data_IF_593499677407
#
_entry.id   IF_593499677407
#
_cell.length_a   1.000
_cell.length_b   1.000
_cell.length_c   1.000
_cell.angle_alpha   90.00
_cell.angle_beta   90.00
_cell.angle_gamma   90.00
#
_symmetry.space_group_name_H-M   'P 1'
#
loop_
_entity.id
_entity.type
_entity.pdbx_description
1 polymer ?
#
# COMPACT_ATOMS: atom_id res chain seq x y z
N UNK A 1 10.24 -22.03 5.55
CA UNK A 1 9.80 -20.84 4.41
C UNK A 1 9.98 -19.95 6.13
N UNK A 2 10.56 -18.66 5.81
CA UNK A 2 10.74 -17.68 7.07
C UNK A 2 9.44 -16.73 6.80
N UNK A 3 8.32 -16.39 7.70
CA UNK A 3 7.24 -15.54 7.57
C UNK A 3 8.07 -14.10 7.80
N UNK A 4 7.31 -13.55 6.84
CA UNK A 4 7.84 -11.86 7.01
C UNK A 4 7.57 -11.11 7.91
N UNK A 5 8.84 -10.29 8.35
CA UNK A 5 8.56 -9.76 9.77
C UNK A 5 8.94 -8.01 9.72
N UNK A 6 8.56 -7.31 9.93
CA UNK A 6 9.31 -5.78 10.16
C UNK A 6 10.35 -5.56 9.57
N UNK A 7 11.21 -5.74 9.82
CA UNK A 7 12.55 -5.80 9.02
C UNK A 7 12.58 -6.51 7.77
N UNK A 8 11.89 -7.29 7.45
CA UNK A 8 12.00 -8.35 6.55
C UNK A 8 11.55 -7.17 4.80
N UNK A 9 10.35 -6.48 5.86
CA UNK A 9 9.32 -6.07 4.70
C UNK A 9 10.26 -4.34 4.80
N UNK A 10 11.00 -4.08 5.78
CA UNK A 10 12.19 -2.74 5.81
C UNK A 10 12.66 -3.13 4.56
N UNK A 11 13.45 -4.20 4.74
CA UNK A 11 14.83 -4.66 3.20
C UNK A 11 14.44 -5.08 2.16
N UNK A 12 13.08 -5.42 2.31
CA UNK A 12 12.44 -5.14 0.57
C UNK A 12 12.20 -3.74 -0.29
N UNK A 13 11.86 -3.42 1.02
CA UNK A 13 11.00 -2.11 0.38
C UNK A 13 12.43 -0.95 0.20
N UNK A 14 13.64 -1.55 1.00
CA UNK A 14 14.63 -0.91 1.10
C UNK A 14 15.84 -1.23 -0.14
N UNK A 15 15.92 -2.73 -0.93
CA UNK A 15 16.12 -3.15 -2.04
C UNK A 15 15.24 -2.56 -3.17
N UNK A 16 14.24 -2.20 -3.21
CA UNK A 16 13.36 -2.20 -4.41
C UNK A 16 13.31 -0.74 -4.58
N UNK A 17 13.45 0.00 -3.52
CA UNK A 17 13.88 1.26 -3.89
C UNK A 17 14.72 1.99 -4.36
N UNK A 18 15.82 1.22 -4.23
CA UNK A 18 17.42 1.55 -5.36
C UNK A 18 16.55 2.03 -6.86
N UNK A 19 15.28 1.10 -7.01
CA UNK A 19 14.73 1.29 -8.88
C UNK A 19 13.60 1.99 -8.59
N UNK A 20 12.77 1.86 -7.90
CA UNK A 20 11.78 3.16 -7.72
C UNK A 20 11.37 3.55 -6.41
N UNK A 21 10.99 4.73 -5.90
CA UNK A 21 10.70 5.32 -4.90
C UNK A 21 9.69 4.77 -4.20
N UNK A 22 8.80 4.59 -4.53
CA UNK A 22 7.06 4.29 -4.32
C UNK A 22 7.78 2.76 -4.48
N UNK A 23 7.81 1.81 -3.52
CA UNK A 23 7.57 0.54 -3.48
C UNK A 23 6.27 -0.34 -3.62
N UNK A 24 5.70 -0.94 -4.86
CA UNK A 24 4.46 -0.75 -4.72
C UNK A 24 4.57 -2.62 -4.09
N UNK A 25 2.99 -2.97 -3.23
CA UNK A 25 2.15 -4.47 -2.78
C UNK A 25 3.11 -5.33 -3.70
N UNK A 26 2.92 -4.92 -5.07
CA UNK A 26 2.98 -6.02 -5.98
C UNK A 26 4.24 -6.26 -6.10
N UNK A 27 5.34 -5.30 -5.95
CA UNK A 27 6.87 -5.79 -5.65
C UNK A 27 7.41 -6.25 -4.73
N UNK A 28 7.01 -5.92 -3.50
CA UNK A 28 7.21 -6.94 -2.38
C UNK A 28 6.63 -8.38 -2.59
N UNK A 29 5.21 -8.48 -3.12
CA UNK A 29 4.90 -10.01 -3.12
C UNK A 29 5.81 -10.80 -4.04
N UNK A 30 6.41 -10.03 -5.14
CA UNK A 30 7.40 -10.67 -5.96
C UNK A 30 8.75 -10.77 -5.30
N UNK A 31 9.02 -9.99 -4.28
CA UNK A 31 10.56 -10.05 -3.75
C UNK A 31 10.46 -11.04 -2.63
N UNK A 32 9.11 -11.43 -2.15
CA UNK A 32 8.69 -12.41 -1.07
C UNK A 32 9.11 -13.55 -1.80
N UNK A 33 8.06 -13.91 -2.88
CA UNK A 33 8.28 -14.91 -3.88
C UNK A 33 9.50 -15.14 -4.23
N UNK A 34 10.77 -14.31 -4.75
CA UNK A 34 11.98 -14.64 -4.64
C UNK A 34 12.99 -15.30 -3.80
N UNK A 35 12.65 -14.13 -2.33
CA UNK A 35 13.43 -14.10 -1.45
C UNK A 35 12.81 -15.71 -0.42
N UNK A 36 11.99 -16.48 -1.06
CA UNK A 36 11.14 -18.22 0.04
C UNK A 36 10.76 -17.41 1.16
N UNK A 37 10.08 -16.03 1.55
CA UNK A 37 9.41 -15.23 2.27
C UNK A 37 7.92 -15.67 2.37
N UNK A 38 7.13 -15.92 3.40
CA UNK A 38 6.38 -16.00 3.23
C UNK A 38 5.44 -14.88 3.98
N UNK A 39 4.64 -14.09 3.05
CA UNK A 39 4.10 -13.33 3.12
C UNK A 39 2.34 -13.31 3.17
N UNK A 40 1.73 -14.24 3.05
CA UNK A 40 0.49 -14.90 3.41
C UNK A 40 0.36 -15.15 4.63
N UNK A 41 1.66 -16.05 5.97
CA UNK A 41 1.18 -16.28 6.86
C UNK A 41 0.11 -17.42 6.88
N UNK A 42 -0.34 -17.80 8.27
CA UNK A 42 -1.46 -18.67 8.66
C UNK A 42 -2.66 -18.60 8.28
N UNK A 43 -3.14 -17.73 8.05
CA UNK A 43 -4.37 -17.24 7.88
C UNK A 43 -4.74 -16.59 6.50
N UNK A 44 -5.69 -14.78 6.56
CA UNK A 44 -5.89 -14.33 5.11
C UNK A 44 -5.25 -13.81 4.25
N UNK A 45 -5.63 -13.59 3.56
CA UNK A 45 -4.70 -12.98 2.29
C UNK A 45 -3.53 -12.19 2.82
N UNK A 46 -2.43 -12.25 2.49
CA UNK A 46 -1.51 -11.39 2.75
C UNK A 46 -1.49 -11.16 4.05
N UNK A 47 -1.75 -11.76 5.18
CA UNK A 47 -1.89 -11.44 6.64
C UNK A 47 -0.87 -11.03 7.79
N UNK A 48 0.55 -11.72 7.40
CA UNK A 48 1.73 -11.90 7.51
C UNK A 48 2.02 -10.09 6.93
N UNK A 49 2.46 -10.05 6.14
CA UNK A 49 2.60 -8.89 5.49
C UNK A 49 1.91 -7.67 5.76
N UNK A 50 0.55 -7.73 6.67
CA UNK A 50 -0.33 -6.70 6.94
C UNK A 50 0.30 -6.73 8.61
N UNK A 51 0.74 -7.52 9.09
CA UNK A 51 1.22 -7.40 10.75
C UNK A 51 2.68 -7.09 10.55
N UNK A 52 3.50 -7.57 9.39
CA UNK A 52 4.74 -6.84 9.82
C UNK A 52 4.65 -5.20 10.04
N UNK A 53 4.02 -4.68 8.68
CA UNK A 53 3.68 -3.28 8.25
C UNK A 53 3.07 -2.38 9.47
N UNK A 54 2.19 -2.98 10.11
CA UNK A 54 1.45 -2.66 11.17
C UNK A 54 2.69 -2.57 12.70
N UNK A 55 3.43 -3.77 12.68
CA UNK A 55 4.55 -3.82 13.67
C UNK A 55 5.87 -3.00 13.61
N UNK A 56 5.85 -2.37 11.70
CA UNK A 56 6.89 -1.84 11.47
C UNK A 56 6.30 -0.11 12.24
N UNK A 57 4.86 0.10 11.76
CA UNK A 57 4.47 1.54 12.10
C UNK A 57 4.24 2.13 13.71
N UNK A 58 4.29 0.51 14.58
CA UNK A 58 4.18 0.80 15.95
C UNK A 58 5.46 0.96 16.15
N UNK A 59 6.80 0.31 15.98
CA UNK A 59 7.58 0.48 15.95
C UNK A 59 8.60 1.37 15.73
N UNK A 60 10.01 1.21 14.54
CA UNK A 60 10.61 2.10 14.45
C UNK A 60 10.20 3.33 13.03
N UNK A 61 9.07 3.18 12.46
CA UNK A 61 8.85 3.67 11.46
C UNK A 61 9.29 4.24 10.40
N UNK A 62 10.23 3.32 10.31
CA UNK A 62 11.16 3.66 8.93
C UNK A 62 10.47 3.81 7.60
N UNK A 63 9.65 3.22 6.92
CA UNK A 63 8.85 2.81 6.31
C UNK A 63 7.18 3.89 6.33
N UNK A 64 7.10 4.79 5.11
CA UNK A 64 5.73 5.98 5.06
C UNK A 64 4.99 4.88 4.09
N UNK A 65 3.39 4.80 4.71
CA UNK A 65 2.62 3.87 3.39
C UNK A 65 1.77 4.84 3.17
N UNK A 66 1.75 4.06 1.69
CA UNK A 66 0.90 4.71 0.68
C UNK A 66 -0.21 4.29 0.31
N UNK A 67 -1.36 4.73 -0.01
CA UNK A 67 -2.43 3.96 -0.59
C UNK A 67 -3.69 4.57 -1.41
N UNK A 68 -4.00 4.10 -2.70
CA UNK A 68 -4.80 4.42 -3.70
C UNK A 68 -6.02 4.70 -3.44
N UNK A 69 -6.73 4.19 -2.16
CA UNK A 69 -8.19 4.70 -1.72
C UNK A 69 -8.49 4.01 -0.09
N UNK A 70 -9.89 4.42 -0.36
CA UNK A 70 -9.86 4.07 1.19
C UNK A 70 -10.14 2.13 1.14
N UNK A 71 -10.94 2.01 -0.09
CA UNK A 71 -11.56 0.48 -0.45
C UNK A 71 -10.15 -0.50 0.16
N UNK A 72 -10.97 -1.54 0.13
CA UNK A 72 -10.07 -3.03 0.75
C UNK A 72 -9.18 -3.63 -0.67
N UNK A 73 -9.38 -3.07 -1.75
CA UNK A 73 -8.86 -3.33 -3.03
C UNK A 73 -8.02 -2.07 -3.34
N UNK A 74 -8.38 -1.35 -2.64
CA UNK A 74 -7.33 -0.06 -2.97
C UNK A 74 -5.45 -0.55 -2.92
N UNK A 75 -4.61 -0.20 -4.21
CA UNK A 75 -3.30 -0.36 -4.30
C UNK A 75 -2.48 0.08 -3.03
N UNK A 76 -1.41 -0.79 -1.98
CA UNK A 76 -1.02 -0.22 -1.23
C UNK A 76 0.58 -0.05 -1.73
N UNK A 77 1.11 0.66 -1.07
CA UNK A 77 3.19 1.13 -1.55
C UNK A 77 3.34 1.65 -0.03
N UNK A 78 4.96 1.47 -0.30
CA UNK A 78 5.80 2.19 0.78
C UNK A 78 7.00 2.37 0.39
N UNK A 79 7.51 3.79 0.83
CA UNK A 79 8.38 3.86 0.79
C UNK A 79 9.45 4.39 1.93
N UNK A 80 10.89 4.12 1.57
CA UNK A 80 11.60 4.80 2.88
C UNK A 80 11.42 6.22 3.29
N UNK A 81 11.65 6.52 4.50
CA UNK A 81 11.61 7.41 5.21
C UNK A 81 13.05 8.76 4.55
N UNK A 82 13.75 8.23 4.25
CA UNK A 82 14.62 8.75 4.07
C UNK A 82 14.46 9.64 2.65
N UNK A 83 13.29 8.76 1.69
CA UNK A 83 12.76 9.59 0.43
C UNK A 83 11.50 9.35 0.68
N UNK A 84 11.35 10.32 1.40
CA UNK A 84 9.75 11.14 1.52
C UNK A 84 9.42 11.63 0.30
N UNK A 85 10.09 13.10 -0.05
CA UNK A 85 9.89 14.23 -0.88
C UNK A 85 9.70 13.03 -2.36
N UNK A 86 10.51 12.40 -2.70
CA UNK A 86 10.31 11.78 -4.22
C UNK A 86 9.55 10.65 -3.92
N UNK A 87 9.46 9.51 -3.09
CA UNK A 87 7.52 9.01 -2.65
C UNK A 87 6.82 9.87 -2.70
N UNK A 88 6.32 11.14 -2.12
CA UNK A 88 5.28 11.81 -2.22
C UNK A 88 5.27 12.40 -3.44
N UNK A 89 6.39 13.02 -3.98
CA UNK A 89 6.21 13.55 -5.78
C UNK A 89 5.29 11.97 -6.44
N UNK A 90 6.04 10.96 -6.22
CA UNK A 90 5.80 9.63 -7.23
C UNK A 90 4.23 9.28 -6.99
N UNK A 91 4.10 9.01 -5.57
CA UNK A 91 2.23 9.31 -4.91
C UNK A 91 1.41 9.73 -5.40
N UNK A 92 1.72 11.14 -5.26
CA UNK A 92 1.21 12.47 -5.77
C UNK A 92 0.78 11.78 -7.32
N UNK A 93 1.58 11.65 -8.06
CA UNK A 93 1.53 11.46 -9.75
C UNK A 93 0.57 10.20 -9.87
N UNK A 94 0.75 9.61 -8.98
CA UNK A 94 0.07 8.07 -9.10
C UNK A 94 -1.97 8.20 -7.87
N UNK A 95 -2.40 9.40 -7.77
CA UNK A 95 -2.97 9.94 -7.06
C UNK A 95 -3.19 9.24 -5.82
N UNK A 96 -1.95 9.12 -5.32
CA UNK A 96 -1.96 8.14 -4.01
C UNK A 96 -1.69 8.61 -2.75
N UNK A 97 -2.51 8.73 -1.36
CA UNK A 97 -1.71 9.40 -0.66
C UNK A 97 -1.56 8.68 0.65
N UNK A 98 -0.68 9.01 1.85
CA UNK A 98 0.22 8.91 3.01
C UNK A 98 -0.96 8.39 3.69
N UNK A 99 -0.44 7.16 4.21
CA UNK A 99 -0.96 7.17 5.73
C UNK A 99 0.00 7.34 7.13
N UNK A 100 -0.52 7.67 7.83
CA UNK A 100 -0.13 7.78 9.19
C UNK A 100 -0.38 6.85 10.28
N UNK A 101 0.19 5.72 10.82
CA UNK A 101 -0.02 4.87 11.70
C UNK A 101 -0.35 6.37 13.40
N UNK A 102 -1.57 6.31 14.06
CA UNK A 102 -1.70 7.29 14.93
C UNK A 102 -1.59 6.17 16.48
N UNK A 103 -1.17 5.37 16.47
CA UNK A 103 -1.30 4.21 17.64
C UNK A 103 -2.55 3.22 17.65
N UNK A 104 -3.59 4.04 17.22
CA UNK A 104 -5.35 3.49 17.85
C UNK A 104 -5.55 3.16 16.11
N UNK A 105 -5.25 3.87 15.06
CA UNK A 105 -6.06 3.78 13.67
C UNK A 105 -5.15 4.67 12.85
N UNK A 106 -5.15 3.99 11.49
CA UNK A 106 -4.44 4.52 10.26
C UNK A 106 -5.08 5.72 9.96
N UNK A 107 -4.58 6.88 10.13
CA UNK A 107 -5.16 8.09 9.47
C UNK A 107 -4.89 8.87 7.98
N UNK A 108 -5.53 9.59 7.09
CA UNK A 108 -4.47 9.77 5.97
C UNK A 108 -4.29 11.59 5.96
N UNK A 109 -2.82 11.34 5.67
CA UNK A 109 -1.83 12.91 5.90
C UNK A 109 -2.69 13.88 5.47
N UNK A 110 -3.02 15.07 5.73
CA UNK A 110 -4.23 15.96 5.25
C UNK A 110 -6.12 15.63 5.74
N UNK A 111 -6.21 14.96 6.38
CA UNK A 111 -7.32 14.44 6.67
C UNK A 111 -8.65 13.45 6.05
N UNK A 112 -8.38 14.05 4.77
CA UNK A 112 -8.91 12.95 3.63
C UNK A 112 -8.28 11.82 2.68
N UNK A 113 -8.84 10.54 2.54
CA UNK A 113 -8.56 9.98 1.56
C UNK A 113 -8.49 10.05 0.15
N UNK A 114 -7.46 9.88 -0.86
CA UNK A 114 -7.75 10.21 -2.11
C UNK A 114 -8.93 9.64 -2.81
N UNK A 115 -10.11 10.70 -3.17
CA UNK A 115 -10.98 10.24 -3.94
C UNK A 115 -10.98 9.38 -5.17
N UNK A 116 -11.51 7.95 -4.84
CA UNK A 116 -11.45 7.01 -5.98
C UNK A 116 -11.83 7.51 -7.03
N UNK A 117 -11.22 7.93 -8.17
CA UNK A 117 -11.82 8.28 -9.69
C UNK A 117 -13.09 7.40 -9.90
N UNK A 118 -14.29 8.22 -9.90
CA UNK A 118 -15.52 7.43 -10.30
C UNK A 118 -15.15 7.41 -11.51
N UNK A 119 -14.70 6.11 -12.26
CA UNK A 119 -15.33 5.85 -13.25
C UNK A 119 -16.75 6.69 -13.51
N UNK A 120 -16.73 6.93 -14.89
CA UNK A 120 -18.53 7.68 -14.90
C UNK A 120 -19.14 6.70 -15.12
N UNK A 121 -20.32 6.38 -14.20
CA UNK A 121 -21.62 5.63 -14.62
C UNK A 121 -22.13 5.67 -15.85
N UNK A 122 -21.37 4.66 -16.50
CA UNK A 122 -21.92 4.69 -18.23
C UNK A 122 -23.55 4.67 -18.24
N UNK A 123 -24.21 5.62 -18.52
CA UNK A 123 -25.27 6.41 -18.34
C UNK A 123 -26.34 5.33 -18.90
N UNK A 124 -27.42 4.89 -17.72
CA UNK A 124 -28.16 3.57 -18.15
C UNK A 124 -29.21 4.63 -19.27
N UNK A 125 -28.66 4.01 -20.39
CA UNK A 125 -29.76 4.43 -21.52
C UNK A 125 -30.99 4.41 -21.43
N UNK A 126 -32.64 4.64 -21.35
CA UNK A 126 -33.81 3.91 -21.01
C UNK A 126 -33.84 3.10 -22.80
N UNK A 127 -34.01 2.02 -21.94
CA UNK A 127 -34.91 0.79 -22.95
C UNK A 127 -35.65 1.53 -23.12
N UNK A 128 -36.35 1.87 -25.01
CA UNK A 128 -37.31 1.94 -25.49
C UNK A 128 -38.56 0.97 -25.19
N UNK A 129 -39.46 1.63 -24.31
CA UNK A 129 -40.54 0.51 -23.91
C UNK A 129 -41.18 0.78 -25.42
N UNK A 130 -41.04 -1.04 -25.62
CA UNK A 130 -42.27 -0.99 -26.86
C UNK A 130 -42.96 -2.23 -26.22
N UNK A 131 -44.41 -2.07 -25.92
CA UNK A 131 -45.30 -2.03 -27.74
C UNK A 131 -46.22 -0.64 -27.39
#
# INVERSE_FOLDING_TARGET
MRVITADLLVAAVTELSKGTKLVRAREVFAWCDRHQVDCQGEGARHQALWAADLEEARGQRRLLKFKSGDSKQSRVGWALLAHEAKAREAAARLNWREQLWKGAAWEWLGGCAPTPERRPKMAEEPWPSRP
#
